data_IF_720042111032
#
_entry.id   IF_720042111032
#
_cell.length_a   1.000
_cell.length_b   1.000
_cell.length_c   1.000
_cell.angle_alpha   90.00
_cell.angle_beta   90.00
_cell.angle_gamma   90.00
#
_symmetry.space_group_name_H-M   'P 1'
#
loop_
_entity.id
_entity.type
_entity.pdbx_description
1 polymer ?
#
# COMPACT_ATOMS: atom_id res chain seq x y z
N UNK A 1 -62.58 33.49 16.81
CA UNK A 1 -61.04 33.16 17.52
C UNK A 1 -60.42 32.09 16.61
N UNK A 2 -60.18 31.66 15.56
CA UNK A 2 -59.69 30.86 15.01
C UNK A 2 -58.86 30.94 13.87
N UNK A 3 -58.13 32.13 13.62
CA UNK A 3 -57.18 32.47 12.77
C UNK A 3 -55.63 32.92 13.21
N UNK A 4 -55.52 32.15 14.14
CA UNK A 4 -54.11 32.02 14.92
C UNK A 4 -53.58 30.64 14.80
N UNK A 5 -54.04 29.67 14.55
CA UNK A 5 -53.70 28.51 14.25
C UNK A 5 -53.13 27.72 13.05
N UNK A 6 -53.74 28.60 12.01
CA UNK A 6 -53.40 28.32 10.86
C UNK A 6 -51.57 28.64 10.41
N UNK A 7 -51.47 29.83 11.25
CA UNK A 7 -49.83 30.56 10.90
C UNK A 7 -48.69 29.40 11.52
N UNK A 8 -48.82 29.35 12.52
CA UNK A 8 -48.15 28.40 13.43
C UNK A 8 -47.57 26.68 12.41
N UNK A 9 -49.05 26.29 11.61
CA UNK A 9 -48.58 25.16 10.76
C UNK A 9 -47.73 25.46 9.38
N UNK A 10 -47.62 26.56 8.78
CA UNK A 10 -46.80 27.35 7.91
C UNK A 10 -45.52 27.21 7.85
N UNK A 11 -45.33 27.86 9.06
CA UNK A 11 -43.40 28.00 9.46
C UNK A 11 -42.79 26.54 9.93
N UNK A 12 -43.88 25.58 10.42
CA UNK A 12 -43.20 24.52 10.69
C UNK A 12 -43.00 23.56 9.31
N UNK A 13 -43.64 23.77 8.15
CA UNK A 13 -43.85 23.14 7.02
C UNK A 13 -42.20 23.31 6.10
N UNK A 14 -41.70 24.90 6.75
CA UNK A 14 -40.94 25.31 5.68
C UNK A 14 -38.96 25.05 6.14
N UNK A 15 -39.12 24.05 7.45
CA UNK A 15 -38.00 24.04 8.10
C UNK A 15 -37.70 22.39 7.15
N UNK A 16 -38.17 21.95 6.32
CA UNK A 16 -38.57 20.41 6.26
C UNK A 16 -37.30 20.59 4.84
N UNK A 17 -36.11 20.98 4.79
CA UNK A 17 -34.97 20.60 3.69
C UNK A 17 -34.17 19.58 4.07
N UNK A 18 -34.35 18.37 3.15
CA UNK A 18 -33.83 17.54 2.67
C UNK A 18 -32.56 16.86 3.58
N UNK A 19 -33.44 16.05 4.26
CA UNK A 19 -32.44 14.68 4.74
C UNK A 19 -33.85 13.68 4.60
N UNK A 20 -33.73 13.07 3.27
CA UNK A 20 -34.35 11.60 3.53
C UNK A 20 -33.70 10.56 4.04
N UNK A 21 -33.82 10.28 5.18
CA UNK A 21 -33.61 9.03 6.15
C UNK A 21 -34.54 8.14 5.85
N UNK A 22 -34.18 6.99 4.79
CA UNK A 22 -35.19 6.05 4.43
C UNK A 22 -35.06 5.09 5.69
N UNK A 23 -36.19 5.10 7.00
CA UNK A 23 -35.64 3.88 8.02
C UNK A 23 -36.73 2.89 7.65
N UNK A 24 -36.06 1.15 7.16
CA UNK A 24 -36.71 0.13 7.19
C UNK A 24 -37.14 -0.24 8.77
N UNK A 25 -38.41 -0.46 9.01
CA UNK A 25 -38.96 -1.12 9.79
C UNK A 25 -37.54 -1.83 10.95
N UNK A 26 -37.84 -1.59 11.85
CA UNK A 26 -38.18 -2.38 13.60
C UNK A 26 -37.26 -3.47 14.17
N UNK A 27 -36.53 -3.17 14.80
CA UNK A 27 -36.39 -4.03 15.90
C UNK A 27 -36.02 -3.00 16.98
N UNK A 28 -36.37 -2.73 18.25
CA UNK A 28 -35.13 -2.24 19.35
C UNK A 28 -33.94 -2.72 19.74
N UNK A 29 -32.98 -2.37 19.60
CA UNK A 29 -31.77 -2.38 19.92
C UNK A 29 -30.58 -1.01 19.95
N UNK A 30 -30.46 -0.70 20.85
CA UNK A 30 -29.72 0.42 21.46
C UNK A 30 -28.94 0.93 20.13
N UNK A 31 -29.58 1.97 19.95
CA UNK A 31 -28.00 3.02 19.28
C UNK A 31 -27.23 3.41 19.90
N UNK A 32 -26.31 2.45 20.30
CA UNK A 32 -25.00 3.59 20.88
C UNK A 32 -24.17 4.17 19.55
N UNK A 33 -24.02 5.11 19.76
CA UNK A 33 -23.17 5.64 18.46
C UNK A 33 -21.68 5.41 18.47
N UNK A 34 -21.57 4.27 17.77
CA UNK A 34 -20.92 3.58 17.14
C UNK A 34 -20.19 4.25 16.12
N UNK A 35 -19.16 4.76 16.52
CA UNK A 35 -17.83 5.75 15.96
C UNK A 35 -17.40 4.15 14.36
N UNK A 36 -18.27 3.80 13.63
CA UNK A 36 -18.03 2.58 12.71
C UNK A 36 -16.38 3.31 12.33
N UNK A 37 -15.38 2.87 12.64
CA UNK A 37 -14.18 2.92 11.39
C UNK A 37 -14.61 2.78 10.50
N UNK A 38 -14.83 3.16 9.36
CA UNK A 38 -15.28 2.69 8.27
C UNK A 38 -13.95 2.26 7.28
N UNK A 39 -14.05 1.84 7.24
CA UNK A 39 -12.67 0.55 6.72
C UNK A 39 -13.13 0.14 5.35
N UNK A 40 -13.03 1.33 4.10
CA UNK A 40 -13.26 0.73 2.70
C UNK A 40 -12.72 -0.66 2.69
N UNK A 41 -11.25 -0.76 2.58
CA UNK A 41 -11.15 -2.24 2.69
C UNK A 41 -9.82 -3.09 3.42
N UNK A 42 -10.19 -4.00 3.31
CA UNK A 42 -9.04 -5.04 4.01
C UNK A 42 -8.42 -5.75 3.42
N UNK A 43 -8.04 -5.81 1.84
CA UNK A 43 -7.35 -6.90 0.56
C UNK A 43 -7.92 -5.63 -0.31
N UNK A 44 -6.12 -5.81 -1.18
CA UNK A 44 -6.54 -5.60 -2.53
C UNK A 44 -7.72 -5.80 -3.54
N UNK A 45 -7.98 -7.19 -3.79
CA UNK A 45 -9.09 -7.71 -4.15
C UNK A 45 -10.45 -6.68 -4.13
N UNK A 46 -10.47 -5.81 -3.07
CA UNK A 46 -11.47 -5.12 -2.29
C UNK A 46 -11.84 -3.64 -3.28
N UNK A 47 -10.54 -3.82 -3.89
CA UNK A 47 -10.25 -2.11 -4.26
C UNK A 47 -10.66 -2.31 -6.34
N UNK A 48 -10.66 -1.19 -6.72
CA UNK A 48 -10.59 -1.55 -8.14
C UNK A 48 -9.06 -1.59 -8.30
N UNK A 49 -8.98 -2.09 -9.82
CA UNK A 49 -7.46 -2.94 -9.96
C UNK A 49 -6.61 -1.75 -10.31
N UNK A 50 -7.23 -0.77 -10.41
CA UNK A 50 -6.27 0.42 -10.15
C UNK A 50 -5.83 1.24 -9.28
N UNK A 51 -6.31 0.18 -7.93
CA UNK A 51 -6.02 1.11 -6.80
C UNK A 51 -5.52 -0.50 -5.87
N UNK A 52 -4.97 -0.11 -4.99
CA UNK A 52 -4.40 -1.29 -3.68
C UNK A 52 -4.84 -1.08 -2.29
N UNK A 53 -5.08 -1.39 -1.57
CA UNK A 53 -6.08 -1.45 -0.33
C UNK A 53 -4.69 -1.11 0.76
N UNK A 54 -4.29 0.18 1.23
CA UNK A 54 -3.37 0.83 2.27
C UNK A 54 -4.05 1.99 2.93
N UNK A 55 -3.80 1.95 4.52
CA UNK A 55 -4.27 1.66 5.56
C UNK A 55 -5.80 2.30 5.32
N UNK A 56 -6.26 1.06 5.07
CA UNK A 56 -7.74 0.95 5.13
C UNK A 56 -8.46 1.35 4.01
N UNK A 57 -7.84 2.07 3.20
CA UNK A 57 -8.43 2.80 1.91
C UNK A 57 -8.09 2.56 0.62
N UNK A 58 -8.87 2.47 -0.03
CA UNK A 58 -8.73 1.99 -1.94
C UNK A 58 -7.99 3.13 -2.33
N UNK A 59 -6.44 2.84 -2.49
CA UNK A 59 -5.91 3.71 -2.94
C UNK A 59 -5.03 3.40 -4.57
N UNK A 60 -4.86 4.64 -5.21
CA UNK A 60 -4.19 4.86 -6.54
C UNK A 60 -3.23 4.70 -5.92
N UNK A 61 -1.78 3.78 -6.20
CA UNK A 61 -0.26 3.24 -5.77
C UNK A 61 0.03 4.68 -6.50
N UNK A 62 0.19 4.50 -8.14
CA UNK A 62 0.18 6.02 -8.34
C UNK A 62 0.43 7.28 -8.37
N UNK A 63 -0.65 7.41 -7.35
CA UNK A 63 -0.48 8.55 -6.65
C UNK A 63 0.31 8.94 -5.49
N UNK A 64 0.92 8.04 -4.88
CA UNK A 64 1.36 7.40 -3.66
C UNK A 64 3.69 8.11 -4.07
N UNK A 65 3.81 8.72 -5.15
CA UNK A 65 5.29 9.15 -5.44
C UNK A 65 6.42 7.78 -5.88
N UNK A 66 5.40 7.01 -6.09
CA UNK A 66 6.46 5.59 -6.05
C UNK A 66 6.79 5.22 -7.42
N UNK A 67 7.05 6.39 -8.36
CA UNK A 67 7.91 6.34 -9.78
C UNK A 67 8.95 7.65 -9.90
N UNK A 68 9.56 7.13 -10.37
CA UNK A 68 11.02 8.13 -10.96
C UNK A 68 10.23 9.61 -11.15
N UNK A 69 11.20 11.01 -11.35
CA UNK A 69 10.95 11.82 -11.92
C UNK A 69 10.75 11.52 -13.64
N UNK A 70 9.76 12.22 -13.99
CA UNK A 70 9.48 12.05 -15.54
C UNK A 70 9.28 10.56 -15.61
N UNK A 71 9.33 9.71 -14.85
CA UNK A 71 8.79 8.05 -15.26
C UNK A 71 6.93 7.95 -15.56
N UNK A 72 6.40 7.74 -16.46
CA UNK A 72 4.74 6.97 -16.66
C UNK A 72 4.87 6.28 -15.82
N UNK A 73 3.70 6.47 -14.84
CA UNK A 73 2.94 5.23 -13.81
C UNK A 73 1.85 4.55 -14.31
N UNK A 74 1.39 3.16 -14.26
CA UNK A 74 0.29 2.28 -14.48
C UNK A 74 -0.06 1.37 -13.63
N UNK A 75 -1.34 1.30 -13.15
CA UNK A 75 -1.29 0.12 -11.99
C UNK A 75 -1.51 -1.20 -12.98
N UNK A 76 -1.06 -1.94 -12.95
CA UNK A 76 -1.68 -3.58 -13.08
C UNK A 76 -1.85 -4.40 -11.68
N UNK A 77 -2.89 -4.84 -11.83
CA UNK A 77 -3.40 -5.88 -10.48
C UNK A 77 -2.58 -5.27 -9.17
N UNK A 78 -3.26 -3.90 -8.72
CA UNK A 78 -3.42 -3.43 -7.72
C UNK A 78 -1.80 -3.02 -7.17
N UNK A 79 -1.02 -3.00 -8.15
CA UNK A 79 -0.12 -2.31 -8.05
C UNK A 79 1.30 -1.71 -9.47
N UNK A 80 2.29 -1.02 -8.88
CA UNK A 80 2.46 0.77 -9.54
C UNK A 80 3.38 0.02 -10.47
N UNK A 81 3.24 0.33 -11.94
CA UNK A 81 4.59 -0.08 -12.93
C UNK A 81 5.28 1.31 -12.83
N UNK A 82 6.04 1.20 -13.35
CA UNK A 82 7.14 2.59 -13.91
C UNK A 82 7.91 2.00 -15.16
N UNK A 83 7.74 3.43 -15.77
CA UNK A 83 8.48 2.97 -17.14
C UNK A 83 8.49 4.98 -17.80
N UNK A 84 9.56 4.21 -18.31
CA UNK A 84 10.28 5.62 -18.75
C UNK A 84 9.13 5.61 -20.35
N UNK A 85 8.39 6.67 -20.75
CA UNK A 85 7.61 7.00 -21.77
C UNK A 85 8.59 7.05 -22.97
N UNK A 86 7.61 7.63 -24.52
CA UNK A 86 8.64 7.57 -25.63
C UNK A 86 8.86 8.80 -25.36
N UNK A 87 10.15 8.26 -25.85
CA UNK A 87 11.34 9.39 -25.91
C UNK A 87 12.16 10.00 -24.80
N UNK A 88 12.03 9.33 -23.79
CA UNK A 88 13.15 8.92 -22.68
C UNK A 88 13.45 7.63 -22.26
N UNK A 89 14.48 7.86 -21.40
CA UNK A 89 15.41 6.55 -21.26
C UNK A 89 15.71 6.60 -19.49
N UNK A 90 16.30 5.69 -19.07
CA UNK A 90 16.48 5.99 -17.69
C UNK A 90 16.30 4.84 -16.99
N UNK A 91 16.31 4.95 -15.28
CA UNK A 91 15.82 4.22 -14.30
C UNK A 91 14.42 4.79 -14.22
N UNK A 92 13.17 3.73 -14.05
CA UNK A 92 11.90 4.85 -14.04
C UNK A 92 11.11 4.66 -12.17
N UNK A 93 11.96 4.27 -11.92
CA UNK A 93 11.99 4.44 -10.02
C UNK A 93 13.13 5.43 -9.73
N UNK A 94 13.44 6.18 -10.54
CA UNK A 94 14.56 7.29 -10.19
C UNK A 94 14.18 8.63 -10.90
N UNK A 95 14.38 8.46 -12.00
CA UNK A 95 14.23 9.33 -13.02
C UNK A 95 14.00 8.98 -14.81
N UNK A 96 13.65 9.86 -15.46
CA UNK A 96 13.96 9.17 -16.59
C UNK A 96 13.99 10.67 -17.70
N UNK A 97 15.24 10.59 -18.39
CA UNK A 97 15.68 11.89 -19.16
C UNK A 97 15.02 12.13 -20.79
N UNK A 98 14.89 13.06 -21.10
CA UNK A 98 14.69 13.07 -22.38
C UNK A 98 16.00 12.57 -23.67
N UNK A 99 16.24 11.29 -24.64
CA UNK A 99 16.64 10.89 -25.54
C UNK A 99 17.32 12.23 -26.25
N UNK A 100 16.76 13.33 -26.52
CA UNK A 100 17.51 14.51 -27.65
C UNK A 100 17.93 15.24 -26.73
N UNK A 101 18.08 15.09 -25.56
CA UNK A 101 19.09 15.85 -24.24
C UNK A 101 20.50 15.17 -24.36
N UNK A 102 21.16 14.27 -25.34
CA UNK A 102 22.09 13.69 -25.27
C UNK A 102 22.66 13.86 -26.65
N UNK A 103 23.21 15.28 -26.60
CA UNK A 103 23.78 15.85 -27.70
C UNK A 103 25.33 15.13 -27.63
N UNK A 104 26.06 14.28 -26.75
CA UNK A 104 27.06 13.87 -26.95
C UNK A 104 27.60 12.05 -26.71
N UNK A 105 27.55 11.78 -27.80
CA UNK A 105 28.00 10.26 -27.33
C UNK A 105 29.27 10.05 -26.76
N UNK A 106 29.58 10.83 -25.75
CA UNK A 106 30.27 10.08 -24.22
C UNK A 106 29.04 10.31 -23.08
N UNK A 107 28.11 10.91 -23.12
CA UNK A 107 27.14 11.01 -22.55
C UNK A 107 25.85 9.74 -23.10
N UNK A 108 26.19 9.74 -24.02
CA UNK A 108 25.43 7.83 -24.35
C UNK A 108 26.12 7.04 -23.64
N UNK A 109 26.54 7.16 -22.25
CA UNK A 109 26.59 6.62 -21.20
C UNK A 109 24.68 6.90 -20.53
N UNK A 110 24.10 7.28 -21.06
CA UNK A 110 22.61 7.14 -20.84
C UNK A 110 21.80 6.45 -21.04
N UNK A 111 22.79 5.10 -20.70
CA UNK A 111 22.20 3.59 -20.73
C UNK A 111 22.96 2.73 -20.59
N UNK A 112 23.77 3.44 -20.30
CA UNK A 112 25.25 2.53 -19.74
C UNK A 112 24.60 2.29 -17.90
N UNK A 113 24.23 1.04 -17.14
CA UNK A 113 24.26 0.67 -16.60
C UNK A 113 25.74 1.59 -15.30
N UNK A 114 25.88 1.80 -14.45
CA UNK A 114 26.62 1.83 -13.47
C UNK A 114 27.75 1.12 -14.25
N UNK A 115 29.23 1.66 -14.17
CA UNK A 115 29.92 0.89 -14.94
C UNK A 115 30.24 -0.89 -14.34
N UNK A 116 29.59 -0.82 -12.97
CA UNK A 116 29.33 -2.37 -12.56
C UNK A 116 28.09 -3.02 -12.58
N UNK A 117 27.19 -2.09 -13.03
CA UNK A 117 25.88 -2.87 -13.11
C UNK A 117 24.79 -2.42 -12.20
N UNK A 118 23.68 -2.74 -12.35
CA UNK A 118 22.76 -2.51 -11.20
C UNK A 118 23.06 -3.43 -10.01
N UNK A 119 22.35 -2.90 -8.96
CA UNK A 119 22.86 -3.59 -7.55
C UNK A 119 23.86 -3.79 -7.16
N UNK A 120 25.25 -3.12 -7.77
CA UNK A 120 26.60 -3.42 -7.48
C UNK A 120 27.30 -2.26 -7.19
N UNK A 121 28.48 -2.40 -7.33
CA UNK A 121 29.53 -1.53 -6.55
C UNK A 121 30.93 -1.75 -6.96
N UNK A 122 31.25 -0.80 -7.20
CA UNK A 122 33.43 -0.52 -7.50
C UNK A 122 33.68 -1.07 -6.79
N UNK A 123 34.64 -2.10 -6.62
CA UNK A 123 35.85 -2.44 -5.65
C UNK A 123 37.08 -1.50 -5.94
N UNK A 124 37.78 -1.10 -4.86
CA UNK A 124 39.30 -0.34 -5.18
C UNK A 124 40.26 -1.76 -5.07
N UNK A 125 40.66 -2.92 -5.77
CA UNK A 125 41.45 -3.51 -5.80
C UNK A 125 42.81 -3.02 -6.84
N UNK A 126 44.23 -3.52 -6.25
CA UNK A 126 45.25 -3.34 -6.56
C UNK A 126 45.30 -3.78 -8.11
N UNK A 127 44.48 -4.36 -8.60
CA UNK A 127 44.88 -5.01 -9.59
C UNK A 127 43.27 -4.57 -11.27
N UNK A 128 42.97 -2.65 -10.29
CA UNK A 128 42.15 -2.16 -11.15
C UNK A 128 40.94 -2.15 -10.78
N UNK A 129 39.66 -1.31 -11.58
CA UNK A 129 38.58 -0.83 -10.80
C UNK A 129 38.02 -2.27 -11.00
N UNK A 130 37.40 -3.01 -10.31
CA UNK A 130 36.91 -4.46 -10.01
C UNK A 130 35.01 -4.56 -9.43
N UNK A 131 34.41 -5.23 -10.14
CA UNK A 131 32.73 -4.67 -9.25
C UNK A 131 32.21 -5.83 -8.63
N UNK A 132 31.55 -5.73 -7.98
CA UNK A 132 30.77 -6.31 -6.42
C UNK A 132 29.33 -6.06 -6.27
N UNK A 133 28.55 -7.39 -6.53
CA UNK A 133 27.21 -7.16 -6.21
C UNK A 133 26.96 -6.48 -4.89
N UNK A 134 26.37 -5.41 -4.67
CA UNK A 134 25.62 -5.15 -3.09
C UNK A 134 25.11 -6.18 -2.26
N UNK A 135 25.40 -6.21 -1.00
CA UNK A 135 24.77 -7.46 -0.10
C UNK A 135 23.22 -7.46 -0.38
N UNK A 136 23.05 -8.79 -0.49
CA UNK A 136 21.40 -8.80 -0.60
C UNK A 136 21.22 -9.19 -2.27
N UNK A 137 22.42 -9.27 -3.34
CA UNK A 137 21.82 -9.64 -4.44
C UNK A 137 23.18 -10.12 -5.22
N UNK A 138 22.87 -11.11 -6.11
CA UNK A 138 23.27 -12.36 -6.27
C UNK A 138 23.46 -12.28 -8.02
N UNK A 139 24.57 -13.33 -8.16
CA UNK A 139 24.93 -12.90 -9.87
C UNK A 139 26.41 -12.70 -9.84
N UNK A 140 26.91 -12.10 -10.93
CA UNK A 140 28.07 -11.44 -11.69
C UNK A 140 27.56 -9.84 -12.39
N UNK A 141 28.30 -9.14 -11.39
CA UNK A 141 27.92 -8.04 -12.44
C UNK A 141 28.53 -7.99 -14.06
N UNK A 142 28.03 -7.23 -14.69
CA UNK A 142 26.82 -6.40 -14.10
C UNK A 142 25.74 -6.75 -13.73
N UNK A 143 25.18 -8.14 -13.81
CA UNK A 143 24.02 -8.72 -13.90
C UNK A 143 23.34 -8.91 -12.24
N UNK A 144 23.64 -8.52 -11.62
CA UNK A 144 23.21 -8.85 -9.95
C UNK A 144 21.59 -8.74 -10.24
N UNK A 145 21.18 -9.68 -9.83
CA UNK A 145 19.76 -10.07 -8.98
C UNK A 145 19.54 -10.01 -7.94
N UNK A 146 18.22 -8.95 -7.75
CA UNK A 146 17.34 -9.62 -6.39
C UNK A 146 17.24 -10.86 -6.13
N UNK A 147 16.49 -10.94 -4.63
CA UNK A 147 15.82 -12.67 -4.72
C UNK A 147 14.87 -12.36 -4.97
N UNK A 148 13.84 -11.09 -5.05
CA UNK A 148 12.68 -11.34 -5.77
C UNK A 148 12.18 -9.56 -6.34
N UNK A 149 11.65 -9.44 -7.12
CA UNK A 149 10.87 -8.27 -7.84
C UNK A 149 9.34 -8.43 -6.81
N UNK A 150 8.84 -9.63 -6.89
CA UNK A 150 7.17 -9.53 -6.63
C UNK A 150 7.41 -10.48 -5.69
N UNK A 151 5.60 -10.35 -5.08
CA UNK A 151 5.61 -11.30 -4.16
C UNK A 151 5.41 -13.05 -4.58
N UNK A 152 5.39 -13.34 -5.87
CA UNK A 152 5.28 -14.53 -6.18
C UNK A 152 6.66 -15.44 -6.94
N UNK A 153 7.60 -14.26 -6.34
CA UNK A 153 9.21 -15.05 -6.75
C UNK A 153 9.33 -15.57 -5.38
N UNK A 154 8.82 -15.40 -4.32
CA UNK A 154 8.58 -15.81 -2.79
C UNK A 154 8.07 -16.68 -2.74
N UNK A 155 8.26 -17.56 -1.45
CA UNK A 155 6.99 -18.91 -0.86
C UNK A 155 5.88 -17.63 -0.36
N UNK A 156 4.94 -18.60 -0.49
CA UNK A 156 3.39 -18.36 -0.31
C UNK A 156 3.18 -17.54 1.67
N UNK A 157 4.60 -17.90 2.26
CA UNK A 157 4.32 -17.66 3.58
C UNK A 157 5.69 -16.54 3.63
N UNK A 158 5.33 -15.78 2.70
CA UNK A 158 6.46 -14.75 2.38
C UNK A 158 6.29 -13.73 1.77
N UNK A 159 6.53 -12.28 1.76
CA UNK A 159 6.61 -10.91 0.77
C UNK A 159 7.84 -10.54 0.27
N UNK A 160 7.64 -9.81 -0.51
CA UNK A 160 9.10 -9.54 -1.08
C UNK A 160 8.59 -8.03 -1.05
N UNK A 161 9.78 -7.85 -0.15
CA UNK A 161 9.85 -6.14 0.71
C UNK A 161 11.55 -5.88 0.54
N UNK A 162 11.22 -4.65 0.32
CA UNK A 162 12.65 -4.25 -0.69
C UNK A 162 13.88 -5.56 -0.74
N UNK A 163 13.42 -5.73 -2.40
CA UNK A 163 14.27 -6.78 -2.56
C UNK A 163 14.26 -8.19 -1.98
N UNK A 164 14.00 -8.10 -1.25
CA UNK A 164 14.14 -10.13 -0.79
C UNK A 164 12.83 -10.54 0.35
N UNK A 165 12.82 -11.88 0.07
CA UNK A 165 12.13 -12.52 0.57
C UNK A 165 11.98 -12.64 1.79
N UNK A 166 11.46 -12.21 2.83
CA UNK A 166 11.06 -11.74 4.30
C UNK A 166 9.40 -11.81 5.02
N UNK A 167 9.46 -12.10 5.97
CA UNK A 167 8.41 -12.11 7.37
C UNK A 167 8.62 -10.82 7.94
N UNK A 168 7.87 -9.93 7.79
CA UNK A 168 7.36 -8.47 8.20
C UNK A 168 6.43 -8.83 9.31
N UNK A 169 6.01 -9.79 9.91
CA UNK A 169 4.83 -9.95 10.91
C UNK A 169 5.09 -9.27 11.85
N UNK A 170 6.08 -9.23 12.30
CA UNK A 170 6.33 -8.11 13.32
C UNK A 170 6.20 -6.68 13.29
N UNK A 171 6.59 -6.22 12.21
CA UNK A 171 6.86 -4.88 11.63
C UNK A 171 5.47 -4.35 11.34
N UNK A 172 3.95 -5.43 11.12
CA UNK A 172 2.94 -5.09 10.69
C UNK A 172 1.73 -5.64 11.87
N UNK A 173 2.06 -6.33 12.53
CA UNK A 173 1.05 -6.59 12.84
C UNK A 173 1.39 -6.12 15.28
N UNK A 174 0.47 -5.92 15.45
CA UNK A 174 0.58 -5.09 16.78
C UNK A 174 0.83 -5.77 18.17
N UNK A 175 0.66 -5.65 19.12
CA UNK A 175 0.84 -6.59 20.39
C UNK A 175 -0.22 -7.64 20.69
N UNK A 176 0.11 -8.52 21.18
CA UNK A 176 -1.00 -9.53 21.77
C UNK A 176 -1.77 -9.92 20.60
N UNK A 177 -1.28 -9.83 19.48
CA UNK A 177 -1.87 -10.49 17.71
C UNK A 177 -0.98 -12.28 17.51
N UNK A 178 -1.17 -12.90 17.33
CA UNK A 178 -0.92 -13.87 16.03
C UNK A 178 -0.78 -13.57 14.62
N UNK A 179 0.51 -13.29 14.12
CA UNK A 179 0.55 -13.23 12.20
C UNK A 179 0.94 -14.51 12.18
N UNK A 180 0.32 -14.83 10.49
CA UNK A 180 0.57 -15.37 9.31
C UNK A 180 0.27 -14.73 8.00
N UNK A 181 1.72 -15.35 7.46
CA UNK A 181 1.66 -14.97 6.16
C UNK A 181 0.94 -16.14 5.27
N UNK A 182 -0.31 -15.45 4.07
CA UNK A 182 -0.91 -16.64 4.00
C UNK A 182 -1.42 -15.90 2.04
N UNK A 183 -0.49 -16.99 1.60
CA UNK A 183 -0.73 -16.27 -0.48
C UNK A 183 -0.10 -14.94 -0.13
N UNK A 184 1.01 -14.40 0.59
CA UNK A 184 1.77 -13.66 0.41
C UNK A 184 0.72 -12.05 0.81
N UNK A 185 -0.19 -12.38 1.51
CA UNK A 185 -0.67 -11.63 2.85
C UNK A 185 -0.64 -11.92 3.85
N UNK A 186 -0.44 -10.88 4.73
CA UNK A 186 0.04 -10.71 6.21
C UNK A 186 -1.87 -10.60 6.65
N UNK A 187 -2.02 -11.44 7.50
CA UNK A 187 -3.16 -11.57 8.02
C UNK A 187 -2.61 -11.74 9.81
N UNK A 188 -3.05 -10.49 10.62
CA UNK A 188 -2.93 -10.37 12.12
C UNK A 188 -4.53 -10.68 12.97
N UNK A 189 -3.95 -11.72 13.62
CA UNK A 189 -5.43 -12.14 14.72
C UNK A 189 -4.97 -11.68 16.23
N UNK A 190 -5.92 -11.33 16.54
CA UNK A 190 -5.65 -11.39 18.61
C UNK A 190 -5.39 -12.56 18.68
N UNK A 191 -4.64 -12.70 19.75
CA UNK A 191 -4.64 -14.60 20.24
C UNK A 191 -5.78 -14.71 21.39
N UNK A 192 -5.89 -15.96 21.64
CA UNK A 192 -6.91 -16.43 22.49
C UNK A 192 -7.39 -15.80 23.50
N UNK A 193 -8.25 -15.41 23.64
CA UNK A 193 -9.07 -14.53 24.44
C UNK A 193 -8.65 -12.71 24.99
N UNK A 194 -8.25 -12.77 23.53
CA UNK A 194 -7.87 -10.98 23.72
C UNK A 194 -8.57 -10.80 22.37
N UNK A 195 -9.15 -9.20 22.38
CA UNK A 195 -9.82 -8.57 21.33
C UNK A 195 -9.77 -7.33 21.43
N UNK A 196 -9.64 -6.39 20.30
CA UNK A 196 -9.23 -5.26 19.52
C UNK A 196 -8.93 -5.25 18.05
N UNK A 197 -7.85 -4.06 17.78
CA UNK A 197 -7.38 -4.20 16.48
C UNK A 197 -5.98 -4.23 16.69
N UNK A 198 -5.76 -6.28 15.62
CA UNK A 198 -4.30 -7.07 15.92
C UNK A 198 -3.36 -5.82 14.41
N UNK A 199 -3.72 -5.14 14.47
CA UNK A 199 -2.89 -3.74 13.13
C UNK A 199 -2.19 -2.64 13.99
N UNK A 200 -3.23 -1.79 14.35
CA UNK A 200 -2.67 -0.76 14.48
C UNK A 200 -2.70 -0.57 16.15
N UNK A 201 -3.88 -1.11 17.04
CA UNK A 201 -4.21 -0.60 18.39
C UNK A 201 -3.61 -1.70 19.27
N UNK A 202 -3.35 -3.00 19.06
CA UNK A 202 -3.17 -3.93 19.41
C UNK A 202 -4.32 -4.51 20.42
N UNK A 203 -4.34 -5.74 21.00
CA UNK A 203 -5.21 -6.39 21.39
C UNK A 203 -5.12 -6.57 23.17
N UNK A 204 -6.38 -6.38 23.64
CA UNK A 204 -6.46 -6.61 24.99
C UNK A 204 -7.14 -7.72 25.99
N UNK A 205 -7.07 -8.21 26.99
CA UNK A 205 -7.74 -9.56 27.21
C UNK A 205 -9.19 -8.86 27.21
N UNK A 206 -9.77 -10.34 26.70
CA UNK A 206 -11.62 -9.83 26.86
C UNK A 206 -11.84 -10.42 28.31
N UNK A 207 -12.22 -9.56 28.58
CA UNK A 207 -13.02 -9.61 30.38
C UNK A 207 -13.75 -10.47 30.01
N UNK A 208 -13.59 -11.85 30.97
CA UNK A 208 -15.26 -12.49 30.86
C UNK A 208 -15.60 -12.55 31.77
N UNK A 209 -16.97 -11.83 31.79
CA UNK A 209 -18.07 -11.40 32.84
C UNK A 209 -17.87 -13.09 33.40
N UNK A 210 -17.59 -13.94 34.34
CA UNK A 210 -17.82 -14.84 35.04
C UNK A 210 -19.53 -14.76 35.67
N UNK A 211 -20.76 -14.51 34.80
CA UNK A 211 -21.64 -13.93 34.94
C UNK A 211 -22.30 -15.82 35.55
N UNK A 212 -21.51 -16.25 36.77
CA UNK A 212 -22.19 -17.64 37.71
C UNK A 212 -23.29 -17.37 38.22
#
# INVERSE_FOLDING_TARGET
>A
MTMIVEYLIIVAVLLIHSTECKTISGEEESITAVSADFQECTLNAECQVSESCINKHCKNTCSLDVCGYKAECSVNNHHPVCKCGDGYIGDPFRECIRKDGVNDPEKMNLGTAPPCGFFSFQRNDSDGPSCSCLSGFSGTPPNCTPECRVNTDCTTDKVCFSFKCTNICNDVCSFNSDCKIVNHAIICNCKEGFVGDPYSLGCKQSQVEDNM
#
